data_IF_049950180990
#
_entry.id   IF_049950180990
#
_cell.length_a   1.000
_cell.length_b   1.000
_cell.length_c   1.000
_cell.angle_alpha   90.00
_cell.angle_beta   90.00
_cell.angle_gamma   90.00
#
_symmetry.space_group_name_H-M   'P 1'
#
loop_
_entity.id
_entity.type
_entity.pdbx_description
1 polymer ?
#
# COMPACT_ATOMS: atom_id res chain seq x y z
N UNK A 1 7.76 -1.59 10.13
CA UNK A 1 6.41 -0.11 9.25
C UNK A 1 5.76 -0.16 10.04
N UNK A 2 5.05 1.00 10.20
CA UNK A 2 3.77 1.56 10.74
C UNK A 2 2.60 1.95 9.37
N UNK A 3 1.64 0.88 9.33
CA UNK A 3 0.61 1.60 8.71
C UNK A 3 -0.64 1.66 9.12
N UNK A 4 -1.20 2.47 8.76
CA UNK A 4 -2.72 3.13 8.99
C UNK A 4 -3.25 3.30 8.00
N UNK A 5 -4.60 2.92 7.49
CA UNK A 5 -5.35 2.79 6.65
C UNK A 5 -7.09 2.51 6.84
N UNK A 6 -7.60 3.05 6.12
CA UNK A 6 -9.14 3.05 6.27
C UNK A 6 -9.58 1.90 6.23
N UNK A 7 -11.01 0.93 6.76
CA UNK A 7 -11.73 -0.09 7.30
C UNK A 7 -12.70 0.35 6.34
N UNK A 8 -13.37 -0.54 5.46
CA UNK A 8 -14.67 0.12 4.66
C UNK A 8 -15.63 -0.65 5.74
N UNK A 9 -15.28 -2.46 6.50
CA UNK A 9 -16.72 -3.08 7.40
C UNK A 9 -16.03 -4.12 7.74
N UNK A 10 -16.82 -4.41 8.44
CA UNK A 10 -16.52 -5.92 9.40
C UNK A 10 -17.62 -6.33 8.91
N UNK A 11 -17.55 -8.16 8.97
CA UNK A 11 -18.13 -8.77 8.67
C UNK A 11 -19.05 -9.23 10.16
N UNK A 12 -20.18 -10.51 10.23
CA UNK A 12 -20.63 -11.03 11.06
C UNK A 12 -19.82 -11.60 12.05
N UNK A 13 -18.38 -11.48 11.70
CA UNK A 13 -17.35 -12.71 12.28
C UNK A 13 -16.65 -11.54 13.09
N UNK A 14 -16.29 -10.14 13.03
CA UNK A 14 -15.69 -9.49 13.08
C UNK A 14 -14.29 -9.21 12.23
N UNK A 15 -14.09 -9.78 11.19
CA UNK A 15 -13.25 -10.04 10.07
C UNK A 15 -13.27 -8.43 9.18
N UNK A 16 -12.29 -8.00 8.89
CA UNK A 16 -12.03 -6.90 8.11
C UNK A 16 -12.55 -7.14 6.80
N UNK A 17 -13.62 -6.32 6.04
CA UNK A 17 -13.57 -6.24 4.57
C UNK A 17 -13.01 -5.40 3.92
N UNK A 18 -12.71 -5.35 2.90
CA UNK A 18 -12.81 -4.23 1.68
C UNK A 18 -13.99 -4.56 0.94
N UNK A 19 -14.28 -3.29 0.01
CA UNK A 19 -15.52 -3.32 -0.93
C UNK A 19 -15.11 -2.43 -1.67
N UNK A 20 -15.14 -3.07 -3.08
CA UNK A 20 -14.82 -2.65 -4.53
C UNK A 20 -16.07 -2.48 -5.26
N UNK A 21 -16.12 -1.71 -6.23
CA UNK A 21 -17.63 -1.36 -7.01
C UNK A 21 -16.60 -1.20 -8.21
N UNK A 22 -16.85 -2.14 -9.33
CA UNK A 22 -16.11 -1.89 -10.76
C UNK A 22 -17.28 -2.29 -11.96
N UNK A 23 -16.64 -1.65 -13.02
CA UNK A 23 -17.65 -1.86 -14.12
C UNK A 23 -17.21 -3.25 -14.77
N UNK A 24 -18.66 -4.00 -14.91
CA UNK A 24 -18.18 -5.30 -15.09
C UNK A 24 -17.47 -6.02 -14.34
N UNK A 25 -17.27 -5.81 -12.90
CA UNK A 25 -16.81 -6.49 -11.76
C UNK A 25 -15.37 -6.84 -11.99
N UNK A 26 -15.03 -7.58 -12.01
CA UNK A 26 -13.85 -8.87 -11.72
C UNK A 26 -13.47 -9.27 -13.47
N UNK A 27 -14.40 -9.48 -14.46
CA UNK A 27 -14.26 -10.13 -15.65
C UNK A 27 -13.80 -9.32 -16.39
N UNK A 28 -13.40 -8.56 -16.79
CA UNK A 28 -12.54 -7.57 -17.73
C UNK A 28 -11.18 -8.00 -17.78
N UNK A 29 -10.15 -8.30 -18.55
CA UNK A 29 -8.69 -8.85 -18.44
C UNK A 29 -7.83 -7.45 -17.96
N UNK A 30 -8.42 -6.09 -18.90
CA UNK A 30 -7.58 -4.92 -18.19
C UNK A 30 -7.38 -4.70 -16.64
N UNK A 31 -8.34 -4.90 -15.78
CA UNK A 31 -8.57 -4.98 -14.79
C UNK A 31 -7.61 -5.53 -13.85
N UNK A 32 -6.98 -7.43 -14.02
CA UNK A 32 -6.04 -7.87 -13.65
C UNK A 32 -4.59 -7.21 -13.52
N UNK A 33 -4.31 -6.41 -14.46
CA UNK A 33 -3.30 -5.74 -14.40
C UNK A 33 -3.25 -5.02 -13.77
N UNK A 34 -3.89 -3.97 -14.12
CA UNK A 34 -4.06 -2.47 -13.58
C UNK A 34 -4.14 -1.99 -12.66
N UNK A 35 -5.56 -3.13 -11.53
CA UNK A 35 -6.30 -2.62 -10.65
C UNK A 35 -6.20 -4.10 -9.63
N UNK A 36 -6.66 -4.44 -9.41
CA UNK A 36 -6.05 -6.29 -8.85
C UNK A 36 -5.13 -6.08 -8.07
N UNK A 37 -3.58 -5.41 -8.85
CA UNK A 37 -2.73 -5.27 -7.69
C UNK A 37 -2.44 -4.43 -6.82
N UNK A 38 -3.10 -3.47 -7.09
CA UNK A 38 -3.73 -2.28 -6.22
C UNK A 38 -4.21 -2.71 -5.07
N UNK A 39 -5.40 -3.44 -5.17
CA UNK A 39 -6.47 -4.03 -4.25
C UNK A 39 -5.70 -4.94 -3.59
N UNK A 40 -4.81 -5.97 -3.70
CA UNK A 40 -4.47 -6.74 -3.12
C UNK A 40 -3.22 -6.22 -2.38
N UNK A 41 -2.12 -5.28 -2.79
CA UNK A 41 -1.23 -4.70 -1.90
C UNK A 41 -2.21 -3.72 -0.76
N UNK A 42 -2.95 -3.00 -1.02
CA UNK A 42 -3.66 -2.49 -0.10
C UNK A 42 -4.19 -3.22 1.25
N UNK A 43 -5.21 -4.39 0.90
CA UNK A 43 -5.67 -5.57 1.49
C UNK A 43 -4.18 -6.01 2.30
N UNK A 44 -3.41 -6.32 1.65
CA UNK A 44 -2.31 -7.37 2.22
C UNK A 44 -1.73 -5.80 3.47
N UNK A 45 -1.37 -4.86 3.59
CA UNK A 45 -0.66 -3.79 4.11
C UNK A 45 -2.23 -3.50 5.71
N UNK A 46 -2.98 -3.99 5.41
CA UNK A 46 -3.64 -3.76 6.26
C UNK A 46 -4.81 -4.78 6.92
N UNK A 47 -4.04 -5.98 6.58
CA UNK A 47 -4.27 -7.58 6.94
C UNK A 47 -5.60 -7.90 6.70
N UNK A 48 -6.44 -7.74 5.75
CA UNK A 48 -7.58 -7.84 5.28
C UNK A 48 -7.61 -8.63 4.31
N UNK A 49 -8.18 -10.20 4.49
CA UNK A 49 -8.09 -11.45 3.82
C UNK A 49 -9.21 -11.35 2.74
N UNK A 50 -10.03 -10.57 2.86
CA UNK A 50 -11.38 -10.64 1.94
C UNK A 50 -11.50 -9.14 1.28
N UNK A 51 -11.99 -9.59 0.00
CA UNK A 51 -12.91 -8.18 -0.54
C UNK A 51 -13.93 -8.66 -1.07
N UNK A 52 -15.00 -7.52 -1.51
CA UNK A 52 -16.29 -7.88 -2.32
C UNK A 52 -16.30 -7.10 -3.11
N UNK A 53 -16.43 -8.14 -4.17
CA UNK A 53 -16.27 -7.05 -5.59
C UNK A 53 -18.02 -6.93 -5.84
N UNK A 54 -18.37 -5.59 -5.84
CA UNK A 54 -20.29 -5.54 -7.02
C UNK A 54 -19.68 -5.14 -8.26
N UNK A 55 -20.25 -5.80 -8.92
CA UNK A 55 -20.10 -5.80 -10.47
C UNK A 55 -21.31 -4.84 -10.88
N UNK A 56 -20.91 -3.53 -11.54
CA UNK A 56 -21.81 -2.47 -11.44
C UNK A 56 -21.56 -2.53 -13.20
N UNK A 57 -23.17 -2.19 -14.04
CA UNK A 57 -23.01 -1.63 -15.34
C UNK A 57 -22.96 0.04 -15.60
N UNK A 58 -23.33 0.06 -17.06
CA UNK A 58 -22.44 2.09 -16.96
C UNK A 58 -23.83 2.46 -16.98
N UNK A 59 -25.01 2.11 -16.45
CA UNK A 59 -26.21 2.81 -15.69
C UNK A 59 -26.21 2.57 -14.24
N UNK A 60 -24.62 2.04 -13.56
CA UNK A 60 -24.29 2.68 -11.83
C UNK A 60 -25.04 1.48 -11.50
N UNK A 61 -26.11 0.73 -12.07
CA UNK A 61 -26.68 -1.06 -11.76
C UNK A 61 -25.99 -1.76 -10.87
N UNK A 62 -26.17 -2.05 -9.87
CA UNK A 62 -25.53 -3.68 -9.06
C UNK A 62 -25.99 -4.40 -9.28
N UNK A 63 -25.34 -5.45 -10.58
CA UNK A 63 -26.00 -6.17 -10.94
C UNK A 63 -25.08 -8.01 -10.36
N UNK A 64 -24.44 -8.45 -9.75
CA UNK A 64 -23.60 -9.19 -8.85
C UNK A 64 -22.79 -8.62 -7.74
N UNK A 65 -22.34 -9.53 -6.25
CA UNK A 65 -21.28 -9.29 -6.10
C UNK A 65 -20.96 -10.50 -5.62
N UNK A 66 -19.51 -10.43 -5.60
CA UNK A 66 -18.65 -11.57 -5.54
C UNK A 66 -17.70 -11.17 -3.88
N UNK A 67 -17.68 -12.49 -3.09
CA UNK A 67 -16.57 -12.35 -1.76
C UNK A 67 -15.65 -13.55 -2.79
N UNK A 68 -14.49 -12.55 -2.50
CA UNK A 68 -13.10 -13.02 -2.79
C UNK A 68 -12.07 -13.03 -1.88
N UNK A 69 -11.45 -14.28 -1.98
CA UNK A 69 -10.32 -14.20 -0.75
C UNK A 69 -8.84 -13.62 -1.72
N UNK A 70 -8.23 -12.84 -1.07
CA UNK A 70 -7.55 -12.02 -1.70
C UNK A 70 -6.04 -12.66 -2.56
N UNK A 71 -5.76 -14.05 -2.12
CA UNK A 71 -5.14 -14.77 -3.37
C UNK A 71 -5.16 -15.35 -4.11
N UNK A 72 -6.70 -15.23 -4.70
CA UNK A 72 -7.32 -15.10 -6.04
C UNK A 72 -6.88 -13.98 -6.84
N UNK A 73 -6.51 -12.80 -6.32
CA UNK A 73 -6.26 -11.61 -6.86
C UNK A 73 -4.96 -11.81 -8.01
N UNK A 74 -3.93 -12.75 -7.23
CA UNK A 74 -2.70 -13.17 -7.94
C UNK A 74 -2.83 -13.59 -9.12
N UNK A 75 -2.78 -13.04 -10.09
CA UNK A 75 -2.88 -12.78 -11.48
C UNK A 75 -1.70 -14.62 -12.04
N UNK A 76 -0.77 -14.34 -11.29
CA UNK A 76 0.40 -15.43 -11.58
C UNK A 76 0.69 -16.78 -10.78
N UNK A 77 -0.70 -16.51 -9.77
CA UNK A 77 -0.69 -17.61 -8.58
C UNK A 77 -1.35 -18.74 -9.00
N UNK A 78 -1.62 -19.62 -8.47
CA UNK A 78 -1.84 -20.93 -8.15
C UNK A 78 -3.28 -21.18 -8.13
N UNK A 79 -4.32 -19.88 -7.46
CA UNK A 79 -5.49 -19.58 -7.21
C UNK A 79 -6.21 -19.14 -7.88
N UNK A 80 -5.35 -18.29 -9.16
CA UNK A 80 -6.13 -17.65 -10.24
C UNK A 80 -7.16 -18.19 -10.97
N UNK A 81 -8.13 -17.83 -10.58
CA UNK A 81 -9.36 -18.41 -11.54
C UNK A 81 -9.62 -17.49 -12.81
N UNK A 82 -9.61 -17.65 -14.28
CA UNK A 82 -9.28 -17.12 -15.62
C UNK A 82 -10.38 -17.55 -15.85
N UNK A 83 -11.59 -18.23 -15.94
CA UNK A 83 -12.71 -18.86 -16.57
C UNK A 83 -13.85 -18.17 -16.74
N UNK A 84 -14.27 -17.26 -15.81
CA UNK A 84 -15.46 -16.01 -15.97
C UNK A 84 -14.72 -15.42 -17.09
N UNK A 85 -13.69 -14.98 -17.38
CA UNK A 85 -12.92 -13.24 -17.90
C UNK A 85 -13.68 -13.55 -19.26
N UNK A 86 -14.04 -11.90 -19.64
CA UNK A 86 -14.47 -11.60 -20.96
C UNK A 86 -13.05 -10.92 -21.87
N UNK A 87 -12.44 -12.12 -22.62
CA UNK A 87 -11.16 -11.17 -23.36
C UNK A 87 -11.65 -10.22 -23.84
N UNK A 88 -10.53 -9.83 -24.43
CA UNK A 88 -10.79 -8.64 -25.96
C UNK A 88 -10.27 -9.19 -27.02
N UNK A 89 -11.30 -8.35 -27.77
CA UNK A 89 -11.42 -8.97 -29.19
C UNK A 89 -9.95 -8.94 -29.93
N UNK A 90 -9.38 -10.20 -30.42
CA UNK A 90 -8.61 -10.18 -30.96
C UNK A 90 -7.11 -11.31 -29.90
N UNK A 91 -7.46 -11.47 -28.53
CA UNK A 91 -7.01 -12.59 -27.57
C UNK A 91 -7.65 -13.99 -27.61
N UNK A 92 -7.00 -14.52 -28.75
CA UNK A 92 -6.95 -15.76 -29.32
C UNK A 92 -6.66 -16.64 -28.04
N UNK A 93 -5.83 -16.57 -27.51
CA UNK A 93 -4.80 -17.46 -26.36
C UNK A 93 -5.98 -17.59 -25.29
N UNK A 94 -6.16 -16.81 -24.91
CA UNK A 94 -7.24 -16.35 -23.44
C UNK A 94 -6.48 -16.19 -21.80
N UNK A 95 -5.42 -15.45 -22.45
CA UNK A 95 -4.24 -15.08 -21.07
C UNK A 95 -4.40 -13.93 -21.45
N UNK A 96 -3.51 -14.15 -19.79
CA UNK A 96 -3.28 -12.60 -19.50
C UNK A 96 -2.09 -11.55 -20.24
N UNK A 97 -2.09 -10.75 -20.73
CA UNK A 97 -0.69 -9.84 -21.32
C UNK A 97 0.60 -10.38 -20.80
N UNK A 98 0.00 -10.25 -19.23
CA UNK A 98 0.74 -10.10 -17.75
C UNK A 98 0.24 -10.19 -16.70
N UNK A 99 1.23 -10.91 -16.00
CA UNK A 99 0.61 -11.90 -14.89
C UNK A 99 1.61 -10.88 -13.90
N UNK A 100 1.34 -10.87 -12.71
CA UNK A 100 1.88 -10.38 -11.43
C UNK A 100 1.66 -11.40 -9.88
N UNK A 101 3.11 -11.84 -9.39
CA UNK A 101 2.90 -12.14 -8.22
C UNK A 101 3.22 -11.34 -6.85
N UNK A 102 2.54 -11.92 -5.76
CA UNK A 102 2.59 -11.17 -4.68
C UNK A 102 4.09 -11.03 -4.05
N UNK A 103 4.93 -11.36 -4.65
CA UNK A 103 6.76 -11.37 -4.13
C UNK A 103 7.23 -10.77 -5.20
N UNK A 104 7.11 -10.41 -6.70
CA UNK A 104 7.29 -9.74 -7.28
C UNK A 104 6.71 -8.19 -6.56
N UNK A 105 5.58 -8.10 -6.42
CA UNK A 105 5.15 -6.67 -6.00
C UNK A 105 6.06 -7.02 -4.56
N UNK A 106 5.86 -7.28 -4.01
CA UNK A 106 6.35 -7.04 -2.34
C UNK A 106 7.94 -6.58 -2.49
N UNK A 107 8.59 -7.78 -3.47
CA UNK A 107 9.56 -7.51 -3.73
C UNK A 107 10.68 -5.86 -3.98
N UNK A 108 9.84 -5.59 -4.94
CA UNK A 108 9.62 -4.57 -5.92
C UNK A 108 9.21 -2.90 -4.36
N UNK A 109 8.45 -3.40 -3.94
CA UNK A 109 8.44 -2.07 -2.00
C UNK A 109 9.69 -2.77 -1.40
N UNK A 110 9.81 -3.64 -0.84
CA UNK A 110 10.92 -3.70 0.12
C UNK A 110 12.33 -3.11 -0.50
N UNK A 111 12.61 -3.59 -1.67
CA UNK A 111 13.95 -2.92 -2.61
C UNK A 111 13.96 -1.28 -2.50
N UNK A 112 12.47 -0.72 -2.68
CA UNK A 112 12.31 0.45 -2.56
C UNK A 112 12.10 1.37 -1.07
N UNK A 113 12.08 0.81 -0.39
CA UNK A 113 11.93 0.98 1.33
C UNK A 113 13.28 1.15 1.80
N UNK A 114 14.20 -0.04 1.58
CA UNK A 114 15.51 -0.70 2.16
C UNK A 114 16.55 0.87 1.29
N UNK A 115 16.31 0.65 -0.05
CA UNK A 115 16.74 2.39 -0.89
C UNK A 115 16.79 3.45 -0.19
N UNK A 116 15.76 3.74 0.38
CA UNK A 116 15.07 5.06 0.89
C UNK A 116 15.95 5.19 2.02
N UNK A 117 15.71 3.94 2.73
CA UNK A 117 16.05 3.96 4.33
C UNK A 117 17.57 4.34 4.46
N UNK A 118 18.05 3.22 3.37
CA UNK A 118 19.75 3.51 3.69
C UNK A 118 19.81 5.04 2.68
N UNK A 119 19.07 5.87 1.56
CA UNK A 119 19.45 7.79 1.69
C UNK A 119 19.24 8.19 3.00
N UNK A 120 18.18 7.97 3.81
CA UNK A 120 17.81 9.23 4.66
C UNK A 120 18.63 8.74 6.11
N UNK A 121 19.03 7.69 6.34
CA UNK A 121 20.82 7.09 7.03
C UNK A 121 21.57 8.15 6.68
N UNK A 122 22.27 8.60 5.49
CA UNK A 122 23.34 9.64 4.98
C UNK A 122 23.14 10.85 5.44
N UNK A 123 24.52 11.00 5.74
CA UNK A 123 24.84 12.50 5.75
C UNK A 123 24.07 13.71 5.51
N UNK A 124 24.14 13.23 3.93
CA UNK A 124 23.34 14.03 2.95
C UNK A 124 22.07 14.55 3.35
N UNK A 125 21.25 13.51 3.74
CA UNK A 125 20.05 13.44 3.99
C UNK A 125 18.99 13.33 5.42
N UNK A 126 20.04 13.40 6.17
CA UNK A 126 19.81 13.06 7.61
C UNK A 126 18.92 13.94 8.02
N UNK A 127 17.99 13.91 9.11
CA UNK A 127 16.94 14.66 9.52
C UNK A 127 16.15 15.81 8.35
N UNK A 128 16.53 15.47 7.07
CA UNK A 128 15.57 16.36 6.07
C UNK A 128 14.39 15.96 5.55
N UNK A 129 13.38 16.65 5.21
CA UNK A 129 12.64 15.38 4.27
C UNK A 129 13.15 15.79 2.69
N UNK A 130 12.83 14.64 2.25
CA UNK A 130 13.15 14.06 1.07
C UNK A 130 11.79 14.12 0.02
N UNK A 131 11.88 14.40 -0.95
CA UNK A 131 10.38 14.25 -1.73
C UNK A 131 11.16 13.74 -3.08
N UNK A 132 10.12 12.28 -2.75
CA UNK A 132 10.70 11.37 -3.71
C UNK A 132 9.59 11.75 -4.88
N UNK A 133 9.99 11.52 -6.14
CA UNK A 133 9.07 11.53 -7.43
C UNK A 133 9.25 10.52 -8.34
N UNK A 134 7.96 9.65 -8.55
CA UNK A 134 7.67 8.97 -9.91
C UNK A 134 6.93 9.48 -11.02
N UNK A 135 7.96 9.70 -11.89
CA UNK A 135 7.30 10.07 -12.99
C UNK A 135 6.55 8.94 -14.15
N UNK A 136 4.86 8.91 -14.63
CA UNK A 136 4.49 8.11 -15.56
C UNK A 136 5.84 7.93 -16.46
N UNK A 137 5.81 6.32 -16.83
CA UNK A 137 6.73 5.70 -18.05
C UNK A 137 8.03 5.68 -17.46
N UNK A 138 8.64 6.36 -16.59
CA UNK A 138 9.93 6.02 -16.49
C UNK A 138 10.46 4.85 -15.40
N UNK A 139 11.34 4.64 -15.42
CA UNK A 139 11.77 3.32 -14.78
C UNK A 139 11.90 3.63 -13.52
N UNK A 140 12.60 4.89 -13.00
CA UNK A 140 13.25 5.41 -11.68
C UNK A 140 12.48 6.22 -11.53
N UNK A 141 13.09 6.42 -9.94
CA UNK A 141 12.25 7.56 -8.76
C UNK A 141 13.69 8.40 -9.10
N UNK A 142 13.48 9.73 -8.81
CA UNK A 142 14.29 10.90 -8.43
C UNK A 142 14.06 11.85 -7.27
N UNK A 143 15.33 12.27 -6.46
CA UNK A 143 14.55 13.82 -5.50
C UNK A 143 14.14 14.80 -6.07
N UNK A 144 12.85 15.33 -5.67
CA UNK A 144 12.67 16.20 -6.40
C UNK A 144 13.00 17.99 -5.86
N UNK A 145 12.68 17.45 -3.99
CA UNK A 145 12.81 18.42 -3.34
C UNK A 145 13.79 17.93 -1.96
N UNK A 146 14.23 18.63 -1.29
CA UNK A 146 14.83 18.16 0.12
C UNK A 146 14.71 19.59 0.69
N UNK A 147 13.67 19.52 1.80
CA UNK A 147 13.28 20.26 3.02
C UNK A 147 14.21 19.92 4.20
N UNK A 148 14.49 21.69 4.95
CA UNK A 148 14.69 21.10 6.46
C UNK A 148 13.51 21.28 7.62
N UNK A 149 12.10 22.08 6.70
CA UNK A 149 10.81 22.59 7.82
C UNK A 149 10.09 21.13 8.13
N UNK A 150 10.84 20.39 9.04
CA UNK A 150 9.46 19.47 9.84
C UNK A 150 8.38 19.52 9.83
N UNK A 151 7.55 20.86 9.94
CA UNK A 151 6.16 21.23 10.04
C UNK A 151 5.78 21.08 8.78
N UNK A 152 6.32 20.77 7.93
CA UNK A 152 5.87 20.51 6.19
C UNK A 152 4.93 19.20 6.54
N UNK A 153 5.67 17.97 7.41
CA UNK A 153 5.06 16.86 7.60
C UNK A 153 4.30 16.86 8.71
N UNK A 154 4.92 17.34 9.74
CA UNK A 154 4.40 17.23 11.41
C UNK A 154 4.11 18.22 12.15
N UNK A 155 2.74 18.44 12.36
CA UNK A 155 2.18 19.61 13.30
C UNK A 155 3.26 19.69 14.47
N UNK A 156 2.98 20.88 14.84
CA UNK A 156 3.71 21.44 15.84
C UNK A 156 3.75 20.37 17.32
N UNK A 157 2.36 20.44 17.43
CA UNK A 157 2.34 19.89 18.48
C UNK A 157 2.51 18.35 18.46
N UNK A 158 2.49 17.77 17.56
CA UNK A 158 3.44 16.34 17.37
C UNK A 158 4.61 16.37 17.68
N UNK A 159 5.42 17.89 17.50
CA UNK A 159 6.67 17.65 17.16
C UNK A 159 7.45 17.76 18.65
N UNK A 160 6.52 18.54 18.72
CA UNK A 160 6.62 18.90 20.98
C UNK A 160 6.25 17.80 21.92
N UNK A 161 5.22 16.96 21.39
CA UNK A 161 5.28 15.65 22.48
C UNK A 161 6.06 15.20 22.24
N UNK A 162 7.15 14.74 20.77
CA UNK A 162 8.81 14.01 20.81
C UNK A 162 9.54 14.73 21.31
N UNK A 163 9.93 15.44 21.36
CA UNK A 163 10.82 16.68 22.05
C UNK A 163 10.35 16.36 23.47
N UNK A 164 9.29 16.23 23.80
CA UNK A 164 8.97 16.30 25.98
C UNK A 164 9.44 15.02 25.94
N UNK A 165 9.32 14.01 25.29
CA UNK A 165 9.45 12.66 25.34
C UNK A 165 10.88 11.88 25.54
N UNK A 166 11.47 12.87 24.84
CA UNK A 166 12.83 12.65 24.86
C UNK A 166 13.68 13.46 25.85
N UNK A 167 13.48 14.40 26.45
CA UNK A 167 13.83 15.20 27.47
C UNK A 167 13.15 14.09 29.17
N UNK A 168 12.56 13.63 28.70
CA UNK A 168 12.17 12.87 29.97
C UNK A 168 12.86 11.91 30.33
N UNK A 169 13.36 10.85 29.30
CA UNK A 169 14.53 10.16 28.75
C UNK A 169 15.99 10.31 29.55
N UNK A 170 16.48 11.61 28.92
CA UNK A 170 17.54 12.18 29.76
C UNK A 170 17.41 13.45 30.74
N UNK A 171 16.79 12.63 32.24
CA UNK A 171 16.99 13.04 33.30
C UNK A 171 18.28 11.80 33.83
N UNK A 172 19.44 11.89 33.93
CA UNK A 172 20.77 11.50 34.45
C UNK A 172 19.63 12.13 36.04
N UNK A 173 19.77 10.32 36.65
CA UNK A 173 19.50 10.30 37.77
C UNK A 173 20.84 10.69 38.87
N UNK A 174 20.55 12.36 38.96
CA UNK A 174 21.11 12.71 39.62
C UNK A 174 21.68 11.74 41.10
N UNK A 175 22.74 11.06 41.19
CA UNK A 175 23.67 9.93 41.97
C UNK A 175 23.36 10.91 43.16
N UNK A 176 22.86 10.43 44.51
CA UNK A 176 22.91 11.26 45.43
C UNK A 176 24.27 11.60 46.07
N UNK A 177 25.43 11.24 45.95
CA UNK A 177 26.67 11.21 46.24
C UNK A 177 27.63 12.50 46.14
N UNK A 178 27.47 13.42 45.33
CA UNK A 178 27.88 14.43 44.93
C UNK A 178 28.20 16.11 46.11
N UNK A 179 27.88 15.26 47.09
CA UNK A 179 27.65 16.38 48.24
C UNK A 179 28.40 15.57 49.34
N UNK A 180 29.86 15.58 49.54
CA UNK A 180 30.51 15.66 50.70
C UNK A 180 32.17 16.28 50.30
#
# INVERSE_FOLDING_TARGET
MFVNGDLDCLDSTNQQIEIKCQLLGMRNERQHYYITPFWYAEAVLLKTETIVVAERLKDNSVISVKRVHINELETGGENFDASGMVWTPGNKEKKLKWTWTKDKLFGHVEEFVNKIYDLLQSDKYFNKIVVIQKEPQKSTFFIAEVDHNSSRLFPVEFQDHFRQSERLKIRPLALPWEKN
#
